data_IF_199881118621
#
_entry.id   IF_199881118621
#
_cell.length_a   1.000
_cell.length_b   1.000
_cell.length_c   1.000
_cell.angle_alpha   90.00
_cell.angle_beta   90.00
_cell.angle_gamma   90.00
#
_symmetry.space_group_name_H-M   'P 1'
#
loop_
_entity.id
_entity.type
_entity.pdbx_description
1 polymer ?
#
# COMPACT_ATOMS: atom_id res chain seq x y z
N UNK A 1 -8.59 7.58 10.10
CA UNK A 1 -7.45 7.16 9.07
C UNK A 1 -8.13 5.83 8.27
N UNK A 2 -9.09 5.18 8.52
CA UNK A 2 -9.79 4.10 7.55
C UNK A 2 -10.57 5.16 6.30
N UNK A 3 -11.61 6.42 6.02
CA UNK A 3 -11.28 6.89 4.91
C UNK A 3 -10.23 7.55 4.20
N UNK A 4 -8.92 7.43 4.60
CA UNK A 4 -8.03 8.03 3.97
C UNK A 4 -7.61 6.90 2.81
N UNK A 5 -7.36 5.71 3.58
CA UNK A 5 -7.39 4.29 3.01
C UNK A 5 -8.03 3.99 1.54
N UNK A 6 -9.48 4.06 2.48
CA UNK A 6 -10.60 3.83 1.32
C UNK A 6 -10.34 5.00 0.07
N UNK A 7 -10.06 6.19 0.11
CA UNK A 7 -9.55 7.33 -0.84
C UNK A 7 -8.60 7.03 -1.63
N UNK A 8 -7.43 6.48 -0.94
CA UNK A 8 -6.04 5.61 -1.55
C UNK A 8 -6.94 4.69 -2.48
N UNK A 9 -7.59 3.36 -2.19
CA UNK A 9 -8.11 2.44 -3.30
C UNK A 9 -9.08 3.09 -4.01
N UNK A 10 -9.85 4.15 -4.07
CA UNK A 10 -10.61 4.61 -4.61
C UNK A 10 -9.37 5.00 -6.03
N UNK A 11 -8.48 5.89 -5.98
CA UNK A 11 -7.63 6.25 -6.54
C UNK A 11 -7.38 4.96 -7.29
N UNK A 12 -6.66 4.32 -6.86
CA UNK A 12 -5.92 3.33 -7.33
C UNK A 12 -6.91 2.29 -8.29
N UNK A 13 -8.09 2.14 -8.49
CA UNK A 13 -8.98 1.47 -8.82
C UNK A 13 -9.10 2.47 -10.09
N UNK A 14 -9.45 4.14 -10.00
CA UNK A 14 -9.67 4.35 -11.50
C UNK A 14 -8.36 4.50 -12.12
N UNK A 15 -6.97 4.94 -11.53
CA UNK A 15 -6.06 4.63 -12.31
C UNK A 15 -6.12 3.20 -13.39
N UNK A 16 -6.20 2.07 -12.79
CA UNK A 16 -6.21 0.33 -13.36
C UNK A 16 -7.35 0.76 -14.77
N UNK A 17 -8.51 1.41 -14.14
CA UNK A 17 -9.44 1.17 -14.59
C UNK A 17 -9.38 2.59 -16.33
N UNK A 18 -8.43 3.34 -16.37
CA UNK A 18 -7.92 4.18 -17.02
C UNK A 18 -6.82 3.10 -17.91
N UNK A 19 -5.92 2.70 -17.57
CA UNK A 19 -5.16 1.92 -17.78
C UNK A 19 -4.41 0.73 -17.46
N UNK A 20 -5.11 -0.55 -17.93
CA UNK A 20 -4.28 -1.65 -16.90
C UNK A 20 -3.19 -1.79 -16.58
N UNK A 21 -1.77 -1.72 -16.67
CA UNK A 21 -1.01 -1.35 -16.49
C UNK A 21 -0.94 -0.43 -15.51
N UNK A 22 -1.40 0.19 -15.47
CA UNK A 22 -1.65 1.46 -13.85
C UNK A 22 -1.33 0.53 -12.70
N UNK A 23 -0.67 0.88 -11.53
CA UNK A 23 -0.41 0.25 -10.35
C UNK A 23 0.38 1.15 -9.56
N UNK A 24 1.21 0.76 -8.95
CA UNK A 24 2.39 0.56 -8.09
C UNK A 24 3.36 1.26 -8.77
N UNK A 25 4.17 2.70 -8.64
CA UNK A 25 4.87 3.71 -9.93
C UNK A 25 6.54 2.64 -8.94
N UNK A 26 6.44 2.37 -7.84
CA UNK A 26 7.98 1.45 -7.30
C UNK A 26 7.93 -0.45 -7.33
N UNK A 27 6.68 -0.59 -7.31
CA UNK A 27 6.54 -2.19 -7.37
C UNK A 27 7.62 -2.97 -8.10
N UNK A 28 6.90 -2.30 -9.66
CA UNK A 28 7.89 -3.56 -10.84
C UNK A 28 9.57 -3.22 -10.87
N UNK A 29 9.74 -1.67 -10.73
CA UNK A 29 10.91 -1.57 -10.97
C UNK A 29 11.69 -1.65 -9.48
N UNK A 30 11.20 -1.79 -8.15
CA UNK A 30 11.59 -2.49 -7.36
C UNK A 30 12.01 -4.00 -6.90
N UNK A 31 11.17 -4.88 -7.62
CA UNK A 31 10.94 -6.70 -7.64
C UNK A 31 12.19 -6.96 -8.44
N UNK A 32 12.20 -5.75 -9.66
CA UNK A 32 13.34 -6.52 -10.50
C UNK A 32 14.69 -5.94 -10.13
N UNK A 33 15.06 -5.10 -9.20
CA UNK A 33 16.07 -4.37 -8.60
C UNK A 33 16.69 -5.14 -7.58
N UNK A 34 16.00 -6.04 -6.91
CA UNK A 34 16.54 -6.82 -6.01
C UNK A 34 18.21 -6.93 -5.50
N UNK A 35 18.25 -7.94 -6.87
CA UNK A 35 19.62 -8.44 -7.44
C UNK A 35 20.32 -7.32 -8.21
N UNK A 36 19.48 -6.54 -8.50
CA UNK A 36 20.48 -6.14 -10.15
C UNK A 36 20.50 -4.75 -10.09
N UNK A 37 20.24 -3.85 -8.40
CA UNK A 37 20.78 -2.51 -7.81
C UNK A 37 20.14 -1.79 -7.02
N UNK A 38 21.34 -2.35 -6.23
CA UNK A 38 21.36 -1.99 -4.59
C UNK A 38 20.66 -0.71 -4.63
N UNK A 39 21.07 0.32 -5.25
CA UNK A 39 20.47 1.71 -5.10
C UNK A 39 19.44 2.07 -5.43
N UNK A 40 18.77 1.13 -6.60
CA UNK A 40 17.22 0.93 -6.78
C UNK A 40 16.74 0.32 -5.63
N UNK A 41 16.80 -1.19 -5.16
CA UNK A 41 16.32 -1.34 -4.08
C UNK A 41 16.08 -0.32 -2.71
N UNK A 42 17.68 0.07 -2.63
CA UNK A 42 17.59 1.13 -1.49
C UNK A 42 16.35 2.26 -1.45
N UNK A 43 16.49 2.91 -2.51
CA UNK A 43 15.69 3.96 -3.05
C UNK A 43 14.41 3.57 -2.46
N UNK A 44 14.03 2.38 -3.08
CA UNK A 44 12.30 1.91 -3.16
C UNK A 44 11.88 1.64 -1.85
N UNK A 45 13.07 0.60 -0.94
CA UNK A 45 13.04 0.37 0.68
C UNK A 45 12.48 1.92 1.37
N UNK A 46 13.07 2.95 1.41
CA UNK A 46 13.10 4.04 1.33
C UNK A 46 11.75 4.66 0.85
N UNK A 47 11.01 4.70 0.12
CA UNK A 47 10.28 5.40 -0.37
C UNK A 47 9.06 4.32 0.63
N UNK A 48 8.76 2.93 0.34
CA UNK A 48 7.79 2.28 1.35
C UNK A 48 7.94 2.37 2.74
N UNK A 49 9.33 3.00 3.30
CA UNK A 49 9.25 3.30 4.60
C UNK A 49 8.42 4.49 4.70
N UNK A 50 8.56 5.31 4.13
CA UNK A 50 8.18 6.86 4.40
C UNK A 50 6.90 6.91 4.15
N UNK A 51 5.86 5.82 3.14
CA UNK A 51 4.31 5.56 3.54
C UNK A 51 3.81 4.82 4.36
N UNK A 52 4.83 3.24 5.58
CA UNK A 52 4.66 3.31 6.44
C UNK A 52 4.49 4.51 7.68
N UNK A 53 5.67 4.93 7.43
CA UNK A 53 5.95 6.03 8.96
C UNK A 53 4.84 7.15 8.77
N UNK A 54 4.02 7.71 7.55
CA UNK A 54 2.98 8.46 7.17
C UNK A 54 1.55 7.80 8.02
N UNK A 55 1.32 6.63 7.53
CA UNK A 55 0.57 5.89 8.23
C UNK A 55 0.33 5.47 10.22
N UNK A 56 1.55 5.20 10.56
CA UNK A 56 1.87 5.11 11.96
C UNK A 56 2.27 6.47 12.56
N UNK A 57 2.77 7.17 12.28
CA UNK A 57 2.86 8.53 12.84
C UNK A 57 1.23 9.11 12.66
N UNK A 58 0.38 8.49 11.61
CA UNK A 58 -0.99 9.21 11.94
C UNK A 58 -2.12 9.02 12.72
N UNK A 59 -1.66 6.68 13.02
CA UNK A 59 -2.31 6.43 13.94
C UNK A 59 -1.96 6.70 15.42
N UNK A 60 -0.51 6.89 15.64
CA UNK A 60 0.00 7.00 16.91
C UNK A 60 -0.80 8.51 17.14
N UNK A 61 -1.16 9.64 16.55
CA UNK A 61 -1.24 10.65 17.00
C UNK A 61 -3.15 10.53 17.10
N UNK A 62 -3.34 9.07 16.76
CA UNK A 62 -4.86 9.01 16.28
C UNK A 62 -4.60 8.18 18.30
N UNK A 63 -4.09 8.24 19.21
CA UNK A 63 -3.68 7.39 20.49
C UNK A 63 -2.74 6.01 20.28
N UNK A 64 -2.94 5.62 19.29
CA UNK A 64 -1.96 3.95 19.11
C UNK A 64 -0.99 3.91 19.75
N UNK A 65 -0.31 2.98 20.25
CA UNK A 65 0.78 2.34 20.71
C UNK A 65 1.97 2.13 19.94
N UNK A 66 2.89 2.72 19.82
CA UNK A 66 3.87 3.25 18.71
C UNK A 66 4.18 1.88 17.75
N UNK A 67 4.35 0.18 18.63
CA UNK A 67 4.86 -0.98 18.17
C UNK A 67 3.50 -1.35 17.33
N UNK A 68 2.32 -0.89 17.68
CA UNK A 68 0.85 -1.14 17.10
C UNK A 68 0.90 -0.44 15.82
N UNK A 69 1.04 0.47 15.95
CA UNK A 69 0.85 1.27 14.90
C UNK A 69 2.03 1.41 13.44
N UNK A 70 3.03 0.85 13.86
CA UNK A 70 4.19 0.65 12.89
C UNK A 70 3.65 -0.76 12.28
N UNK A 71 3.28 -1.88 12.69
CA UNK A 71 2.63 -2.78 12.73
C UNK A 71 1.76 -2.99 11.72
N UNK A 72 0.47 -1.71 12.03
CA UNK A 72 -0.90 -1.43 10.99
C UNK A 72 -0.57 -1.44 10.12
N UNK A 73 0.36 -0.24 10.20
CA UNK A 73 0.68 0.36 8.83
C UNK A 73 1.21 -0.26 7.86
N UNK A 74 2.36 -1.40 8.36
CA UNK A 74 2.91 -2.23 7.53
C UNK A 74 2.57 -3.18 6.70
N UNK A 75 1.10 -3.68 7.77
CA UNK A 75 0.01 -4.86 7.13
C UNK A 75 -0.76 -3.64 6.14
N UNK A 76 -1.15 -2.67 6.42
CA UNK A 76 -2.01 -1.23 5.47
C UNK A 76 -1.29 -1.82 3.67
N UNK A 77 0.15 -1.06 3.95
CA UNK A 77 0.83 -0.83 2.67
C UNK A 77 1.07 -2.17 2.06
N UNK A 78 0.98 -3.63 2.22
CA UNK A 78 1.39 -4.53 2.00
C UNK A 78 0.07 -5.05 1.52
N UNK A 79 -1.50 -5.05 2.31
CA UNK A 79 -2.30 -5.27 1.22
C UNK A 79 -2.47 -4.44 0.39
N UNK A 80 -2.50 -3.52 0.25
CA UNK A 80 -2.62 -2.16 -1.03
C UNK A 80 -1.66 -2.71 -1.71
N UNK A 81 -0.34 -3.27 -1.88
CA UNK A 81 0.91 -3.56 -2.71
C UNK A 81 0.30 -4.95 -3.41
N UNK A 82 -0.16 -6.02 -2.24
CA UNK A 82 -0.52 -7.34 -2.74
C UNK A 82 -1.49 -6.99 -4.32
N UNK A 83 -2.63 -6.09 -3.47
CA UNK A 83 -4.14 -5.91 -3.94
C UNK A 83 -3.99 -5.54 -5.54
N UNK A 84 -2.66 -4.77 -5.85
CA UNK A 84 -2.42 -4.11 -7.09
C UNK A 84 -1.92 -5.13 -7.49
N UNK A 85 -0.70 -5.79 -7.71
CA UNK A 85 -0.15 -7.04 -7.95
C UNK A 85 -1.40 -8.18 -8.48
N UNK A 86 -2.18 -8.06 -7.79
CA UNK A 86 -3.45 -8.95 -7.52
C UNK A 86 -4.20 -9.03 -9.14
N UNK A 87 -4.39 -7.35 -8.41
CA UNK A 87 -5.60 -6.56 -9.74
C UNK A 87 -4.92 -6.43 -11.22
N UNK A 88 -3.76 -6.11 -11.34
CA UNK A 88 -2.73 -6.38 -12.53
C UNK A 88 -2.64 -7.35 -13.26
N UNK A 89 -2.74 -8.84 -12.43
CA UNK A 89 -2.41 -9.93 -13.45
C UNK A 89 -3.99 -10.40 -13.69
N UNK A 90 -4.66 -9.87 -12.96
CA UNK A 90 -6.29 -10.55 -13.29
C UNK A 90 -7.07 -9.75 -14.45
N UNK A 91 -6.38 -8.18 -14.39
CA UNK A 91 -6.98 -7.66 -15.18
C UNK A 91 -8.69 -6.98 -14.77
N UNK A 92 -8.62 -6.91 -13.89
CA UNK A 92 -9.91 -6.10 -12.72
C UNK A 92 -9.59 -5.92 -11.54
N UNK A 93 -10.35 -4.36 -10.86
CA UNK A 93 -10.14 -4.50 -9.34
C UNK A 93 -10.66 -5.08 -8.58
N UNK A 94 -11.01 -6.23 -8.63
CA UNK A 94 -11.46 -6.99 -7.57
C UNK A 94 -10.72 -6.96 -6.25
N UNK A 95 -9.68 -7.47 -6.38
CA UNK A 95 -8.60 -7.55 -4.91
C UNK A 95 -8.33 -5.96 -4.56
N UNK A 96 -8.05 -4.95 -5.38
CA UNK A 96 -8.39 -3.63 -4.51
C UNK A 96 -9.39 -3.09 -3.93
N UNK A 97 -10.78 -3.53 -4.38
CA UNK A 97 -11.92 -3.51 -3.55
C UNK A 97 -11.69 -4.20 -2.38
N UNK A 98 -11.16 -5.39 -2.14
CA UNK A 98 -11.39 -6.07 -1.32
C UNK A 98 -10.39 -5.64 -0.20
N UNK A 99 -9.84 -4.72 -0.26
CA UNK A 99 -9.12 -4.08 0.77
C UNK A 99 -9.49 -3.15 1.94
N UNK A 100 -10.43 -2.37 1.03
CA UNK A 100 -11.54 -1.53 1.93
C UNK A 100 -11.77 -2.21 3.16
N UNK A 101 -12.52 -3.20 3.23
CA UNK A 101 -13.46 -3.77 4.54
C UNK A 101 -12.35 -4.39 5.11
N UNK A 102 -11.03 -5.06 4.95
CA UNK A 102 -10.16 -5.53 5.80
C UNK A 102 -9.15 -4.29 6.35
N UNK A 103 -8.79 -2.96 5.64
CA UNK A 103 -8.22 -1.87 6.40
C UNK A 103 -8.86 -1.28 7.09
N UNK A 104 -10.35 -1.52 6.98
CA UNK A 104 -11.04 -0.93 8.16
C UNK A 104 -11.04 -1.47 9.28
N UNK A 105 -10.98 -3.27 9.61
CA UNK A 105 -10.87 -3.79 10.23
C UNK A 105 -9.54 -3.61 11.14
N UNK A 106 -8.53 -3.82 10.51
CA UNK A 106 -7.09 -3.48 10.74
C UNK A 106 -6.63 -1.81 11.33
N UNK A 107 -7.42 -1.14 11.06
CA UNK A 107 -7.63 0.73 11.67
C UNK A 107 -8.73 0.90 12.19
N UNK A 108 -9.51 0.23 13.37
CA UNK A 108 -10.71 -0.11 14.03
C UNK A 108 -9.93 -0.35 15.40
N UNK A 109 -8.78 -0.92 15.49
CA UNK A 109 -8.25 -1.40 16.66
C UNK A 109 -8.09 -0.68 18.01
#
# INVERSE_FOLDING_TARGET
MADVVDQWVDLLVAGLAGDHRDGCPIEPIATEAVHASPLVREASAHAFKGWCAAIAERLHADGWAAPDAESVALAVVSLIEGALMLSRVAGDAAALQAVKPAARNLLSG
#
